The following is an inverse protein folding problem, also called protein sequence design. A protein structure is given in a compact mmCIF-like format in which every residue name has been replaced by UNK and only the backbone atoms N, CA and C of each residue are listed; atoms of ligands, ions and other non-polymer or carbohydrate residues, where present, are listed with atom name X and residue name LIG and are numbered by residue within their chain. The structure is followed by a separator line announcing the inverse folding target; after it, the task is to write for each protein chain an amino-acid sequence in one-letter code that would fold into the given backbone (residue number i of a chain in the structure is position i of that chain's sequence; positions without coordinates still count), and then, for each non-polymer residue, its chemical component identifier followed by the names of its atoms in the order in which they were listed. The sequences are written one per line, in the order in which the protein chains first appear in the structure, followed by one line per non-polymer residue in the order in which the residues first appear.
data_IF_897767733125
#
_entry.id   IF_897767733125
#
_cell.length_a   1.000
_cell.length_b   1.000
_cell.length_c   1.000
_cell.angle_alpha   90.00
_cell.angle_beta   90.00
_cell.angle_gamma   90.00
#
_symmetry.space_group_name_H-M   'P 1'
#
loop_
_entity.id
_entity.type
_entity.pdbx_description
1 polymer ?
#
# COMPACT_ATOMS: atom_id res chain seq x y z
N UNK A 1 1.33 5.93 11.54
CA UNK A 1 2.01 5.67 12.53
C UNK A 1 2.27 6.71 13.65
N UNK A 2 2.17 6.88 14.67
CA UNK A 2 2.67 8.27 15.44
C UNK A 2 3.95 8.53 16.14
N UNK A 3 4.84 7.21 15.67
CA UNK A 3 6.14 7.78 15.88
C UNK A 3 6.78 7.71 14.84
N UNK A 4 6.36 6.82 13.27
CA UNK A 4 7.09 6.54 12.23
C UNK A 4 8.02 5.33 12.16
N UNK A 5 8.37 4.64 13.55
CA UNK A 5 9.24 3.36 13.88
C UNK A 5 8.41 2.47 13.39
N UNK A 6 9.03 1.66 12.41
CA UNK A 6 8.71 0.03 12.12
C UNK A 6 9.65 -0.64 12.27
N UNK A 7 9.31 -2.17 13.12
CA UNK A 7 9.78 -3.17 13.29
C UNK A 7 9.82 -4.88 12.52
N UNK A 8 10.84 -4.51 12.03
CA UNK A 8 10.69 -6.37 11.14
C UNK A 8 11.34 -7.45 11.60
N UNK A 9 10.94 -8.40 11.75
CA UNK A 9 11.43 -9.77 11.64
C UNK A 9 11.92 -10.69 10.80
N UNK A 10 12.79 -10.60 10.24
CA UNK A 10 13.17 -11.13 8.77
C UNK A 10 13.17 -13.13 9.28
N UNK A 11 11.75 -13.31 9.00
CA UNK A 11 11.94 -14.94 8.78
C UNK A 11 12.94 -15.83 8.53
N UNK A 12 13.33 -15.48 7.31
CA UNK A 12 14.40 -15.65 6.56
C UNK A 12 16.07 -16.06 7.49
N UNK A 13 15.92 -15.10 7.97
CA UNK A 13 17.60 -15.16 8.93
C UNK A 13 17.45 -15.02 10.57
N UNK A 14 16.09 -14.96 11.30
CA UNK A 14 15.94 -14.68 12.70
C UNK A 14 16.14 -12.94 12.91
N UNK A 15 17.06 -12.45 11.99
CA UNK A 15 17.65 -10.82 12.43
C UNK A 15 16.03 -10.01 12.54
N UNK A 16 16.92 -9.10 13.62
CA UNK A 16 15.59 -8.14 13.99
C UNK A 16 16.56 -6.80 13.38
N UNK A 17 15.10 -5.87 12.47
CA UNK A 17 15.53 -4.81 12.03
C UNK A 17 14.34 -3.70 12.40
N UNK A 18 14.81 -2.37 12.95
CA UNK A 18 14.09 -1.16 13.47
C UNK A 18 14.55 -0.09 12.38
N UNK A 19 13.67 0.59 11.43
CA UNK A 19 14.16 1.95 11.15
C UNK A 19 12.88 2.71 11.21
N UNK A 20 13.16 4.12 11.34
CA UNK A 20 11.73 5.07 10.94
C UNK A 20 11.62 5.12 9.71
N UNK A 21 10.43 4.78 9.28
CA UNK A 21 9.75 5.15 7.73
C UNK A 21 8.38 5.36 8.30
N UNK A 22 8.18 6.89 7.31
CA UNK A 22 7.31 7.18 7.42
C UNK A 22 6.80 8.75 9.00
N UNK A 23 5.74 9.26 8.86
CA UNK A 23 5.25 10.27 9.65
C UNK A 23 4.03 10.30 10.47
N UNK A 24 4.11 10.64 11.89
CA UNK A 24 2.40 11.09 12.13
C UNK A 24 1.39 11.25 11.34
N UNK A 25 0.43 10.40 11.24
CA UNK A 25 -1.06 10.75 10.32
C UNK A 25 -0.48 9.85 9.08
N UNK A 26 0.44 9.13 8.44
CA UNK A 26 1.08 8.30 7.34
C UNK A 26 -0.08 6.77 7.79
N UNK A 27 -0.45 6.76 7.09
CA UNK A 27 -1.76 5.24 6.71
C UNK A 27 -0.49 4.00 6.71
N UNK A 28 -0.60 3.18 7.50
CA UNK A 28 -0.05 1.49 7.18
C UNK A 28 -0.17 1.25 5.51
N UNK A 29 0.05 0.59 5.03
CA UNK A 29 0.42 -0.26 3.71
C UNK A 29 1.00 -1.49 3.19
N UNK A 30 1.55 -1.84 4.44
CA UNK A 30 2.73 -3.04 3.60
C UNK A 30 2.02 -3.79 2.83
N UNK A 31 2.99 -4.11 1.55
CA UNK A 31 2.64 -5.64 0.68
C UNK A 31 4.06 -5.30 -0.03
N UNK A 32 4.12 -6.59 -1.04
CA UNK A 32 5.24 -6.87 -1.96
C UNK A 32 5.14 -6.13 -3.28
N UNK A 33 5.48 -4.37 -3.49
CA UNK A 33 5.51 -3.66 -4.58
C UNK A 33 6.47 -3.80 -5.76
N UNK A 34 7.34 -4.84 -5.33
CA UNK A 34 8.88 -5.20 -6.08
C UNK A 34 8.55 -6.19 -6.95
N UNK A 35 7.98 -7.13 -6.32
CA UNK A 35 7.06 -8.85 -6.76
C UNK A 35 8.57 -9.82 -6.58
N UNK A 36 9.34 -9.57 -5.31
CA UNK A 36 10.57 -9.97 -5.08
C UNK A 36 10.01 -11.34 -3.82
N UNK A 37 8.53 -11.30 -3.66
CA UNK A 37 8.14 -12.65 -2.57
C UNK A 37 8.09 -12.15 -0.93
N UNK A 38 8.49 -10.93 -0.98
CA UNK A 38 8.97 -10.23 0.15
C UNK A 38 7.60 -8.69 0.59
N UNK A 39 7.37 -8.59 1.93
CA UNK A 39 6.55 -7.73 1.51
C UNK A 39 7.52 -6.32 2.16
N UNK A 40 7.46 -5.72 1.31
CA UNK A 40 8.10 -4.01 1.41
C UNK A 40 7.21 -3.38 2.49
N UNK A 41 7.61 -2.71 3.05
CA UNK A 41 7.66 -1.36 3.91
C UNK A 41 6.84 -0.23 2.94
N UNK A 42 5.53 0.07 3.68
CA UNK A 42 4.99 1.43 2.72
C UNK A 42 3.75 2.00 3.31
N UNK A 43 3.68 3.05 3.30
CA UNK A 43 2.87 4.19 3.45
C UNK A 43 2.17 5.17 2.74
N UNK A 44 1.09 5.59 3.22
CA UNK A 44 0.14 6.72 2.12
C UNK A 44 0.01 7.65 3.13
N UNK A 45 0.19 8.60 2.99
CA UNK A 45 0.19 9.93 3.40
C UNK A 45 -1.07 10.88 3.27
N UNK A 46 -2.09 11.03 3.40
CA UNK A 46 -2.83 11.66 3.31
C UNK A 46 -3.26 13.11 2.96
N UNK A 47 -2.23 13.69 3.65
CA UNK A 47 -2.00 15.00 3.96
C UNK A 47 -1.76 15.32 2.41
N UNK A 48 -0.96 15.07 1.38
CA UNK A 48 -0.25 14.90 0.27
C UNK A 48 -0.40 14.36 -0.62
N UNK A 49 -1.37 12.94 -0.45
CA UNK A 49 -1.98 11.77 -1.29
C UNK A 49 -0.77 11.05 -1.93
N UNK A 50 0.64 10.99 -1.07
CA UNK A 50 1.81 10.76 -1.40
C UNK A 50 1.78 8.86 -1.09
N UNK A 51 2.06 8.29 -1.79
CA UNK A 51 2.96 6.75 -0.99
C UNK A 51 4.55 6.70 -1.32
N UNK A 52 5.15 5.86 -0.21
CA UNK A 52 6.11 6.00 0.19
C UNK A 52 6.33 4.43 0.14
N UNK A 53 7.35 3.97 -0.47
CA UNK A 53 8.17 2.40 -0.03
C UNK A 53 9.05 2.28 0.18
N UNK A 54 9.80 1.57 1.22
CA UNK A 54 10.76 1.19 0.97
C UNK A 54 10.95 -0.27 1.16
N UNK A 55 11.61 -1.21 0.16
CA UNK A 55 12.38 -2.33 -0.49
C UNK A 55 12.91 -2.43 0.49
N UNK A 56 12.47 -4.12 0.91
CA UNK A 56 12.05 -5.25 1.71
C UNK A 56 14.06 -6.12 0.91
N UNK A 57 14.39 -5.76 -0.19
CA UNK A 57 15.26 -6.81 -0.84
C UNK A 57 16.64 -5.74 -0.44
N UNK A 58 16.50 -4.07 -0.58
CA UNK A 58 17.50 -3.74 -0.51
C UNK A 58 17.73 -2.32 0.63
N UNK A 59 16.69 -1.92 1.15
CA UNK A 59 16.22 -0.80 2.14
C UNK A 59 16.26 0.88 1.36
N UNK A 60 16.35 0.59 -0.46
CA UNK A 60 16.01 1.91 -0.69
C UNK A 60 14.62 2.51 -0.85
N UNK A 61 14.19 3.29 -0.75
CA UNK A 61 12.73 4.01 -0.94
C UNK A 61 12.56 5.06 -2.27
N UNK A 62 11.07 4.39 -2.99
CA UNK A 62 10.50 5.25 -3.84
C UNK A 62 9.13 5.42 -3.42
N UNK A 63 8.71 6.32 -4.44
CA UNK A 63 7.13 6.70 -3.91
C UNK A 63 5.98 7.54 -5.36
N UNK A 64 5.45 7.70 -5.21
CA UNK A 64 4.67 8.40 -6.48
C UNK A 64 3.41 9.30 -5.50
N UNK A 65 2.67 10.48 -5.88
CA UNK A 65 1.43 11.15 -5.58
C UNK A 65 0.58 10.16 -6.10
N UNK A 66 -0.46 9.29 -5.35
CA UNK A 66 -1.26 8.52 -6.10
C UNK A 66 -3.04 9.03 -4.89
N UNK A 67 -3.84 9.89 -5.16
CA UNK A 67 -4.64 9.95 -4.22
C UNK A 67 -4.77 11.18 -3.62
N UNK A 68 -5.64 10.99 -2.89
CA UNK A 68 -6.33 12.85 -2.17
C UNK A 68 -6.51 12.62 -0.52
N UNK A 69 -6.90 13.60 0.47
CA UNK A 69 -6.67 13.44 1.26
C UNK A 69 -7.89 12.47 1.79
N UNK A 70 -9.00 12.48 1.41
CA UNK A 70 -10.15 11.74 1.54
C UNK A 70 -10.03 10.39 1.51
N UNK A 71 -9.13 9.94 0.69
CA UNK A 71 -9.09 8.60 0.30
C UNK A 71 -8.44 7.77 1.14
N UNK A 72 -9.30 6.58 1.07
CA UNK A 72 -8.37 5.08 1.90
C UNK A 72 -7.29 3.92 0.89
N UNK A 73 -6.10 3.88 1.42
CA UNK A 73 -5.55 3.21 0.32
C UNK A 73 -5.91 1.73 0.68
N UNK A 74 -5.62 1.15 -0.73
CA UNK A 74 -6.41 -0.36 -0.56
C UNK A 74 -5.45 -1.01 -1.66
N UNK A 75 -4.10 -1.07 -1.35
CA UNK A 75 -3.18 -1.74 -2.14
C UNK A 75 -3.50 -3.27 -2.14
N UNK A 76 -2.70 -3.67 -3.65
CA UNK A 76 -3.26 -4.86 -3.76
C UNK A 76 -2.67 -5.31 -5.71
N UNK A 77 -2.63 -6.64 -5.87
CA UNK A 77 -2.09 -7.01 -7.52
C UNK A 77 -3.71 -7.29 -8.27
N UNK A 78 -3.99 -5.73 -9.18
CA UNK A 78 -5.15 -5.88 -9.36
C UNK A 78 -4.97 -5.83 -10.78
N UNK A 79 -3.53 -6.06 -11.62
CA UNK A 79 -3.41 -5.97 -12.76
C UNK A 79 -2.64 -7.51 -13.30
N UNK A 80 -2.24 -8.44 -12.14
CA UNK A 80 -2.21 -9.53 -12.19
C UNK A 80 -0.22 -9.98 -12.84
N UNK A 81 0.61 -8.65 -12.05
CA UNK A 81 1.63 -8.73 -12.40
C UNK A 81 2.74 -9.67 -11.30
N UNK A 82 1.92 -9.94 -10.19
CA UNK A 82 2.66 -10.33 -9.02
C UNK A 82 2.91 -9.40 -8.23
N UNK A 83 2.53 -8.29 -8.78
CA UNK A 83 2.72 -6.86 -7.24
C UNK A 83 1.90 -6.35 -7.08
N UNK A 84 1.87 -5.31 -6.04
CA UNK A 84 1.14 -4.83 -5.50
C UNK A 84 1.10 -3.49 -5.94
N UNK A 85 -0.52 -2.96 -6.08
CA UNK A 85 -0.66 -1.74 -7.17
C UNK A 85 -0.38 -0.68 -6.23
N UNK A 86 -0.63 0.73 -6.37
CA UNK A 86 -1.07 1.73 -5.41
C UNK A 86 -2.55 1.67 -5.78
N UNK A 87 -3.33 1.92 -5.30
CA UNK A 87 -4.23 1.85 -5.04
C UNK A 87 -5.37 2.46 -4.03
N UNK A 88 -6.66 3.32 -4.06
CA UNK A 88 -7.18 4.16 -3.03
C UNK A 88 -8.41 3.87 -3.11
N UNK A 89 -9.23 3.66 -2.41
CA UNK A 89 -10.49 4.01 -2.18
C UNK A 89 -11.44 5.28 -2.20
N UNK A 90 -11.80 5.73 -2.58
CA UNK A 90 -12.49 7.05 -2.58
C UNK A 90 -14.12 7.07 -2.09
N UNK A 91 -14.36 7.83 -0.96
CA UNK A 91 -15.44 7.46 -0.05
C UNK A 91 -16.29 8.64 -0.10
N UNK A 92 -16.84 8.68 -1.84
CA UNK A 92 -17.78 9.63 -1.90
C UNK A 92 -18.74 9.26 -2.75
N UNK A 93 -19.82 10.08 -3.29
CA UNK A 93 -21.22 9.76 -3.88
C UNK A 93 -21.19 8.47 -4.74
N UNK A 94 -20.00 8.46 -5.21
CA UNK A 94 -19.66 7.02 -6.21
C UNK A 94 -19.33 6.18 -5.86
N UNK A 95 -18.17 6.02 -4.68
CA UNK A 95 -17.68 4.68 -3.75
C UNK A 95 -16.59 4.47 -5.15
N UNK A 96 -15.75 5.17 -5.31
CA UNK A 96 -14.85 4.26 -6.27
C UNK A 96 -13.59 4.25 -6.18
N UNK A 97 -13.02 2.61 -6.77
CA UNK A 97 -11.46 2.80 -6.24
C UNK A 97 -10.58 3.17 -7.51
N UNK A 98 -9.51 3.81 -7.28
CA UNK A 98 -8.70 4.27 -8.57
C UNK A 98 -7.73 3.48 -8.05
N UNK A 99 -7.19 2.91 -9.11
CA UNK A 99 -5.63 1.81 -8.95
C UNK A 99 -5.26 2.64 -10.21
N UNK A 100 -3.65 2.42 -9.63
CA UNK A 100 -2.28 2.55 -10.55
C UNK A 100 -1.49 1.22 -11.06
N UNK A 101 -2.01 0.45 -11.85
CA UNK A 101 -1.45 -0.93 -12.29
C UNK A 101 -0.19 -0.35 -12.55
N UNK A 102 1.08 -1.59 -11.63
CA UNK A 102 2.42 -1.57 -11.76
C UNK A 102 2.86 -1.58 -13.52
N UNK A 103 2.05 -2.36 -14.18
CA UNK A 103 2.09 -3.17 -15.52
C UNK A 103 0.87 -2.04 -16.55
N UNK A 104 -0.06 -2.38 -16.05
CA UNK A 104 -1.40 -1.95 -16.66
C UNK A 104 -1.75 -0.16 -16.48
N UNK A 105 -0.88 0.13 -15.59
CA UNK A 105 -1.31 2.02 -15.43
C UNK A 105 -2.59 1.93 -14.93
N UNK A 106 -3.35 3.57 -15.27
CA UNK A 106 -4.19 3.51 -14.45
C UNK A 106 -5.57 3.15 -14.86
N UNK A 107 -6.30 2.81 -13.64
CA UNK A 107 -7.90 2.32 -14.04
C UNK A 107 -8.37 2.63 -13.07
N UNK A 108 -9.92 3.04 -13.40
CA UNK A 108 -11.16 2.98 -12.44
C UNK A 108 -12.17 2.22 -12.03
N UNK A 109 -12.53 1.61 -11.07
CA UNK A 109 -13.74 0.53 -10.91
C UNK A 109 -14.42 0.90 -9.72
N UNK A 110 -15.62 0.46 -10.04
CA UNK A 110 -16.88 0.96 -9.06
C UNK A 110 -16.74 -0.74 -8.06
N UNK A 111 -16.52 -0.87 -6.92
CA UNK A 111 -16.46 -1.92 -6.09
C UNK A 111 -17.87 -1.88 -4.81
N UNK A 112 -18.15 -2.92 -4.95
CA UNK A 112 -19.56 -3.47 -3.82
C UNK A 112 -20.84 -2.95 -3.95
N UNK A 113 -21.87 -2.94 -3.11
CA UNK A 113 -23.23 -1.86 -2.90
C UNK A 113 -22.28 -1.41 -1.84
N UNK A 114 -23.52 -0.38 -1.73
CA UNK A 114 -22.94 0.68 -0.02
C UNK A 114 -23.08 -0.43 0.86
N UNK A 115 -22.24 -0.05 1.90
CA UNK A 115 -21.77 -0.93 2.69
C UNK A 115 -20.47 -1.97 2.79
N UNK A 116 -19.77 -1.92 1.90
CA UNK A 116 -18.34 -2.52 1.31
C UNK A 116 -17.50 -2.20 2.16
N UNK A 117 -16.31 -2.43 3.05
CA UNK A 117 -15.07 -2.29 3.61
C UNK A 117 -14.24 -3.04 3.01
N UNK A 118 -13.19 -2.45 1.94
CA UNK A 118 -11.90 -3.25 1.36
C UNK A 118 -11.05 -3.91 2.74
N UNK A 119 -11.04 -5.25 2.80
CA UNK A 119 -10.08 -6.09 3.50
C UNK A 119 -8.67 -6.17 2.90
N UNK A 120 -7.77 -5.60 2.95
CA UNK A 120 -6.43 -6.69 2.46
C UNK A 120 -6.65 -7.73 2.41
N UNK A 121 -5.79 -8.58 1.25
CA UNK A 121 -5.87 -9.76 0.84
C UNK A 121 -5.96 -11.04 2.08
N UNK A 122 -6.64 -11.58 2.46
CA UNK A 122 -6.86 -12.99 3.22
C UNK A 122 -5.88 -14.51 2.49
N UNK A 123 -5.26 -14.80 2.79
CA UNK A 123 -4.87 -16.21 2.59
C UNK A 123 -6.16 -17.18 2.13
N UNK A 124 -6.06 -17.33 0.59
CA UNK A 124 -6.57 -18.80 0.24
C UNK A 124 -5.81 -20.11 0.48
N UNK A 125 -6.04 -21.21 1.39
CA UNK A 125 -5.15 -22.30 2.31
C UNK A 125 -4.91 -22.91 0.43
#
# INVERSE_FOLDING_TARGET
PSTGVWYRFNSSNGAFWAAQFGAAGDKVVPADYTGDGKTDLAVYRPSTGFWYVLRSENDTAYGAPFGISTDIPAAGDYDGDGKADFAVYRPDAQGLFYILGSSAGFSVVPFGLAGDVPAPSAYVN
#
